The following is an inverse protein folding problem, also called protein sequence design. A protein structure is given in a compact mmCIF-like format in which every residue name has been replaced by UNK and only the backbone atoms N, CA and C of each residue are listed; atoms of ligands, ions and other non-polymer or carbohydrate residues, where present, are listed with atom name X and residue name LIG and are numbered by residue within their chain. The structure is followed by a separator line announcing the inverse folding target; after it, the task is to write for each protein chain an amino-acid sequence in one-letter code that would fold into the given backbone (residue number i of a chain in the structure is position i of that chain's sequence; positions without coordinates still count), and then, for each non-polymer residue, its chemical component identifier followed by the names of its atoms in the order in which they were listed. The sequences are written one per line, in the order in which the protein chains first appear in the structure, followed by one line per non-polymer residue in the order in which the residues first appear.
data_IF_273697328387
#
_entry.id   IF_273697328387
#
_cell.length_a   1.000
_cell.length_b   1.000
_cell.length_c   1.000
_cell.angle_alpha   90.00
_cell.angle_beta   90.00
_cell.angle_gamma   90.00
#
_symmetry.space_group_name_H-M   'P 1'
#
loop_
_entity.id
_entity.type
_entity.pdbx_description
1 polymer ?
#
# COMPACT_ATOMS: atom_id res chain seq x y z
N UNK A 1 -24.85 30.21 8.71
CA UNK A 1 -23.63 29.93 9.42
C UNK A 1 -22.41 28.96 8.39
N UNK A 2 -21.98 30.14 7.35
CA UNK A 2 -20.88 29.72 6.82
C UNK A 2 -19.54 29.39 8.06
N UNK A 3 -19.02 28.55 7.95
CA UNK A 3 -17.63 28.21 8.72
C UNK A 3 -17.20 26.56 8.84
N UNK A 4 -16.16 25.88 8.16
CA UNK A 4 -15.34 25.26 8.45
C UNK A 4 -14.51 24.73 7.06
N UNK A 5 -15.29 25.27 6.10
CA UNK A 5 -14.13 24.57 4.90
C UNK A 5 -12.53 25.16 4.49
N UNK A 6 -12.22 25.89 5.00
CA UNK A 6 -11.02 26.99 4.62
C UNK A 6 -9.90 25.77 5.49
N UNK A 7 -10.46 25.20 6.31
CA UNK A 7 -9.13 24.66 7.78
C UNK A 7 -8.65 23.08 7.14
N UNK A 8 -9.64 22.37 6.31
CA UNK A 8 -9.58 21.33 5.64
C UNK A 8 -8.21 21.12 4.74
N UNK A 9 -8.87 22.30 3.47
CA UNK A 9 -8.39 22.26 2.14
C UNK A 9 -6.41 22.96 2.45
N UNK A 10 -6.26 24.17 3.59
CA UNK A 10 -4.99 24.44 4.31
C UNK A 10 -4.18 23.62 4.71
N UNK A 11 -4.66 22.45 5.64
CA UNK A 11 -3.93 21.41 6.31
C UNK A 11 -3.87 20.17 5.04
N UNK A 12 -4.19 20.34 4.37
CA UNK A 12 -4.33 19.51 2.84
C UNK A 12 -2.82 19.95 2.13
N UNK A 13 -3.07 20.59 2.19
CA UNK A 13 -2.43 21.70 0.77
C UNK A 13 -0.44 21.94 1.84
N UNK A 14 -0.74 21.46 3.49
CA UNK A 14 0.18 21.71 3.70
C UNK A 14 0.85 19.97 3.70
N UNK A 15 -0.17 18.72 3.87
CA UNK A 15 0.17 17.64 3.85
C UNK A 15 1.16 17.45 2.56
N UNK A 16 0.56 18.27 1.33
CA UNK A 16 0.88 18.10 -0.21
C UNK A 16 2.65 19.11 0.09
N UNK A 17 3.24 19.54 0.99
CA UNK A 17 3.92 20.34 0.81
C UNK A 17 4.97 19.78 1.82
N UNK A 18 4.71 19.01 2.87
CA UNK A 18 5.60 18.49 3.85
C UNK A 18 6.52 17.66 2.97
N UNK A 19 6.28 16.60 1.87
CA UNK A 19 6.80 14.99 1.32
C UNK A 19 8.22 15.51 0.26
N UNK A 20 8.90 16.49 0.92
CA UNK A 20 10.04 16.48 -0.46
C UNK A 20 11.16 15.96 0.83
N UNK A 21 11.02 15.05 1.25
CA UNK A 21 12.05 13.94 1.73
C UNK A 21 12.06 12.79 0.60
N UNK A 22 12.89 12.69 -0.14
CA UNK A 22 13.15 11.81 -1.13
C UNK A 22 13.31 10.15 -0.23
N UNK A 23 12.32 9.40 -0.34
CA UNK A 23 12.50 7.69 0.49
C UNK A 23 13.46 7.46 -0.51
N UNK A 24 14.55 6.69 -0.34
CA UNK A 24 14.95 6.08 -0.99
C UNK A 24 14.47 5.00 -2.08
N UNK A 25 14.35 4.68 -3.50
CA UNK A 25 13.45 3.55 -3.99
C UNK A 25 14.16 2.78 -3.51
N UNK A 26 13.08 1.59 -3.59
CA UNK A 26 13.20 0.30 -2.38
C UNK A 26 12.19 -0.63 -4.11
N UNK A 27 13.07 -1.79 -4.69
CA UNK A 27 12.09 -2.58 -5.13
C UNK A 27 11.28 -3.81 -3.97
N UNK A 28 10.77 -4.44 -4.12
CA UNK A 28 9.52 -5.30 -3.10
C UNK A 28 10.53 -6.57 -3.34
N UNK A 29 10.67 -7.24 -2.03
CA UNK A 29 11.88 -8.23 -1.67
C UNK A 29 10.55 -9.64 -1.12
N UNK A 30 9.44 -9.34 -0.61
CA UNK A 30 8.74 -10.42 -0.46
C UNK A 30 7.47 -10.95 -1.25
N UNK A 31 7.72 -12.47 -1.67
CA UNK A 31 7.41 -13.02 -2.51
C UNK A 31 5.57 -13.17 -2.33
N UNK A 32 5.14 -13.56 -3.74
CA UNK A 32 3.88 -13.46 -3.83
C UNK A 32 3.30 -14.58 -2.21
N UNK A 33 3.79 -15.39 -1.55
CA UNK A 33 3.54 -16.53 -0.91
C UNK A 33 3.48 -16.03 0.65
N UNK A 34 4.98 -15.24 0.78
CA UNK A 34 4.76 -14.30 2.08
C UNK A 34 2.94 -13.30 1.89
N UNK A 35 2.53 -12.55 0.74
CA UNK A 35 2.06 -11.67 0.90
C UNK A 35 0.28 -12.36 0.73
N UNK A 36 0.69 -13.90 0.12
CA UNK A 36 -0.78 -13.93 0.81
C UNK A 36 -1.27 -14.34 1.91
N UNK A 37 -0.14 -14.96 2.83
CA UNK A 37 0.01 -15.32 3.90
C UNK A 37 -0.55 -14.33 4.95
N UNK A 38 -0.03 -12.73 5.01
CA UNK A 38 -0.05 -11.93 4.99
C UNK A 38 -1.32 -11.50 5.18
N UNK A 39 -1.93 -11.55 4.02
CA UNK A 39 -3.85 -11.24 3.38
C UNK A 39 -4.54 -12.46 3.76
N UNK A 40 -4.28 -13.58 3.88
CA UNK A 40 -5.08 -14.59 4.66
C UNK A 40 -5.60 -14.17 5.87
N UNK A 41 -3.93 -13.87 7.32
CA UNK A 41 -4.11 -13.46 8.39
C UNK A 41 -5.08 -12.41 8.72
N UNK A 42 -4.79 -11.18 7.29
CA UNK A 42 -5.37 -9.75 7.93
C UNK A 42 -7.16 -10.48 7.42
N UNK A 43 -7.32 -10.81 6.58
CA UNK A 43 -8.87 -11.71 6.22
C UNK A 43 -9.53 -12.37 7.65
N UNK A 44 -8.23 -13.11 8.03
CA UNK A 44 -8.62 -14.05 8.99
C UNK A 44 -9.39 -13.14 10.40
N UNK A 45 -8.70 -11.58 10.76
CA UNK A 45 -9.26 -11.41 11.76
C UNK A 45 -9.70 -9.77 11.15
N UNK A 46 -10.42 -10.06 10.55
CA UNK A 46 -11.58 -8.72 9.48
C UNK A 46 -10.56 -7.08 9.70
N UNK A 47 -9.31 -7.13 9.42
CA UNK A 47 -8.12 -6.36 9.70
C UNK A 47 -8.16 -5.41 8.38
N UNK A 48 -8.21 -3.77 8.87
CA UNK A 48 -8.57 -2.99 7.61
C UNK A 48 -7.49 -3.09 6.37
N UNK A 49 -7.18 -2.93 5.28
CA UNK A 49 -6.41 -2.82 3.87
C UNK A 49 -5.68 -2.23 4.13
N UNK A 50 -5.56 -0.98 5.31
CA UNK A 50 -4.24 -0.11 5.66
C UNK A 50 -3.37 -0.93 7.11
N UNK A 51 -3.87 -1.97 7.73
CA UNK A 51 -2.74 -2.76 8.52
C UNK A 51 -2.19 -3.46 7.63
N UNK A 52 -2.85 -4.41 6.29
CA UNK A 52 -1.86 -5.06 5.81
C UNK A 52 -0.99 -4.77 4.59
N UNK A 53 -1.04 -3.49 4.14
CA UNK A 53 -0.41 -2.57 3.68
C UNK A 53 0.63 -2.07 4.34
N UNK A 54 0.43 -1.42 5.60
CA UNK A 54 1.51 -1.21 6.52
C UNK A 54 2.62 -2.19 7.00
N UNK A 55 1.76 -3.74 7.10
CA UNK A 55 2.64 -4.77 7.94
C UNK A 55 3.62 -5.18 6.51
N UNK A 56 3.25 -5.23 5.45
CA UNK A 56 4.15 -5.22 4.34
C UNK A 56 5.81 -4.40 4.85
N UNK A 57 5.27 -3.07 4.67
CA UNK A 57 6.15 -1.89 4.60
C UNK A 57 7.23 -2.45 5.68
N UNK A 58 6.55 -2.61 6.96
CA UNK A 58 7.23 -2.22 8.08
C UNK A 58 8.07 -3.86 7.98
N UNK A 59 7.39 -5.09 7.50
CA UNK A 59 8.29 -6.58 7.58
C UNK A 59 9.72 -6.21 6.28
N UNK A 60 9.70 -5.63 5.16
CA UNK A 60 10.21 -5.18 4.18
C UNK A 60 11.41 -4.33 4.77
N UNK A 61 11.10 -2.98 5.25
CA UNK A 61 12.35 -2.63 5.82
C UNK A 61 13.12 -3.36 6.90
N UNK A 62 12.27 -4.15 7.60
CA UNK A 62 12.62 -4.56 8.77
C UNK A 62 14.19 -5.95 7.99
N UNK A 63 13.52 -6.52 6.88
CA UNK A 63 13.86 -7.67 6.38
C UNK A 63 15.65 -6.70 5.41
N UNK A 64 15.23 -5.37 5.08
CA UNK A 64 16.26 -5.03 4.30
C UNK A 64 17.51 -4.39 5.35
N UNK A 65 16.88 -3.66 6.74
CA UNK A 65 17.98 -3.54 7.78
C UNK A 65 18.51 -5.10 8.38
N UNK A 66 17.34 -5.56 8.29
CA UNK A 66 18.35 -6.81 9.35
C UNK A 66 19.51 -7.40 8.02
N UNK A 67 19.53 -7.91 6.98
CA UNK A 67 20.56 -8.12 5.69
C UNK A 67 21.93 -7.36 6.10
N UNK A 68 21.63 -5.86 6.33
CA UNK A 68 22.83 -5.80 6.56
C UNK A 68 23.97 -5.91 8.35
N UNK A 69 22.98 -6.36 8.88
CA UNK A 69 23.12 -6.64 10.33
C UNK A 69 23.07 -7.79 10.89
N UNK A 70 25.02 -8.24 11.71
CA UNK A 70 24.66 -10.14 11.96
C UNK A 70 23.38 -9.97 13.19
N UNK A 71 22.35 -10.05 12.84
CA UNK A 71 20.89 -10.41 13.78
C UNK A 71 20.29 -12.22 13.56
N UNK A 72 20.82 -12.50 14.90
CA UNK A 72 20.09 -14.23 15.26
C UNK A 72 18.66 -14.17 14.20
N UNK A 73 18.67 -15.65 13.64
CA UNK A 73 17.60 -16.11 13.50
C UNK A 73 16.40 -16.32 14.39
N UNK A 74 15.89 -15.46 13.69
CA UNK A 74 13.82 -15.04 14.24
C UNK A 74 13.11 -16.01 13.04
N UNK A 75 12.16 -16.68 13.33
CA UNK A 75 11.55 -18.17 13.04
C UNK A 75 10.35 -16.77 11.90
N UNK A 76 10.84 -17.48 10.46
CA UNK A 76 9.70 -16.24 9.39
C UNK A 76 8.33 -15.93 10.16
N UNK A 77 7.32 -17.02 10.04
CA UNK A 77 5.95 -16.73 11.14
C UNK A 77 5.95 -15.95 11.79
N UNK A 78 7.04 -15.82 12.74
CA UNK A 78 7.08 -14.92 14.08
C UNK A 78 7.42 -13.05 13.59
N UNK A 79 8.36 -13.42 12.30
CA UNK A 79 8.09 -11.57 11.51
C UNK A 79 7.23 -11.38 11.18
N UNK A 80 6.53 -12.79 10.12
CA UNK A 80 5.18 -11.66 9.43
C UNK A 80 4.08 -11.61 10.60
N UNK A 81 3.72 -12.33 11.24
CA UNK A 81 2.56 -11.92 12.50
C UNK A 81 3.17 -10.87 13.41
N UNK A 82 4.51 -10.58 14.10
CA UNK A 82 5.10 -9.24 14.40
C UNK A 82 4.77 -8.61 13.69
N UNK A 83 5.32 -8.35 12.59
CA UNK A 83 4.52 -7.17 11.36
C UNK A 83 3.06 -6.92 11.64
N UNK A 84 2.19 -8.07 11.05
CA UNK A 84 1.18 -7.79 11.47
C UNK A 84 0.82 -6.55 12.42
N UNK A 85 0.63 -7.39 13.52
CA UNK A 85 0.49 -7.10 15.08
C UNK A 85 0.95 -5.63 15.58
N UNK A 86 2.02 -5.22 15.36
CA UNK A 86 2.47 -3.60 15.18
C UNK A 86 1.60 -2.41 14.47
N UNK A 87 1.65 -3.31 13.41
CA UNK A 87 0.47 -2.53 12.15
C UNK A 87 -0.92 -2.10 12.85
N UNK A 88 -1.27 -3.11 13.09
CA UNK A 88 -2.67 -3.30 14.03
C UNK A 88 -3.08 -2.32 15.12
N UNK A 89 -2.12 -2.02 16.26
CA UNK A 89 -1.79 -1.10 17.27
C UNK A 89 -1.60 0.20 16.43
N UNK A 90 -0.76 0.51 15.38
CA UNK A 90 -0.59 1.42 14.94
C UNK A 90 -1.10 2.06 14.32
N UNK A 91 -2.20 1.28 13.68
CA UNK A 91 -3.41 2.05 12.51
C UNK A 91 -4.39 2.61 13.51
N UNK A 92 -4.84 1.28 14.60
CA UNK A 92 -6.20 1.47 15.23
C UNK A 92 -7.28 0.82 14.70
N UNK A 93 -8.28 0.75 14.93
CA UNK A 93 -9.62 0.05 15.22
C UNK A 93 -10.48 -0.30 15.68
N UNK A 94 -11.86 -0.83 14.80
CA UNK A 94 -12.57 -1.44 15.79
C UNK A 94 -11.86 -3.15 16.17
N UNK A 95 -11.64 -3.54 15.33
CA UNK A 95 -10.76 -5.09 15.08
C UNK A 95 -9.55 -4.65 15.85
N UNK A 96 -9.28 -5.11 17.49
CA UNK A 96 -7.71 -5.42 17.95
C UNK A 96 -7.23 -6.40 17.32
N UNK A 97 -5.91 -6.88 16.73
CA UNK A 97 -5.39 -7.86 17.35
C UNK A 97 -4.86 -8.42 18.54
N UNK A 98 -5.22 -9.15 19.18
CA UNK A 98 -4.70 -9.64 20.44
C UNK A 98 -3.79 -10.31 20.74
N UNK A 99 -2.94 -10.64 21.59
CA UNK A 99 -1.19 -11.42 21.62
C UNK A 99 -1.64 -12.87 21.74
N UNK A 100 -2.77 -13.22 22.15
CA UNK A 100 -3.11 -14.51 22.37
C UNK A 100 -4.31 -15.00 20.91
N UNK A 101 -4.51 -14.12 20.11
CA UNK A 101 -5.38 -14.43 18.62
C UNK A 101 -3.75 -14.47 17.68
N UNK A 102 -2.94 -13.97 17.97
CA UNK A 102 -2.10 -14.17 16.73
C UNK A 102 -1.14 -15.30 17.27
N UNK A 103 -0.87 -15.54 18.45
CA UNK A 103 -0.47 -16.45 18.77
C UNK A 103 -1.14 -17.60 18.52
N UNK A 104 -2.23 -17.73 18.70
CA UNK A 104 -3.21 -18.95 18.36
C UNK A 104 -3.52 -19.24 17.05
N UNK A 105 -3.39 -17.98 15.84
CA UNK A 105 -3.22 -18.29 14.76
C UNK A 105 -1.88 -18.64 14.01
N UNK A 106 -0.72 -18.44 14.46
CA UNK A 106 0.11 -18.78 14.01
C UNK A 106 0.54 -20.71 14.67
N UNK A 107 0.29 -20.82 15.93
CA UNK A 107 0.10 -21.90 16.22
C UNK A 107 -0.74 -22.94 15.49
N UNK A 108 -2.05 -22.49 14.44
CA UNK A 108 -3.07 -23.11 13.92
C UNK A 108 -2.75 -23.54 12.68
N UNK A 109 -1.49 -22.37 11.81
CA UNK A 109 -0.83 -22.83 10.63
C UNK A 109 0.50 -23.35 10.37
N UNK A 110 1.31 -23.07 11.57
CA UNK A 110 2.62 -24.00 11.18
C UNK A 110 2.59 -25.54 12.03
N UNK A 111 1.56 -25.23 13.10
CA UNK A 111 1.29 -26.65 13.90
C UNK A 111 2.67 -26.72 14.80
N UNK A 112 3.44 -25.93 15.59
CA UNK A 112 4.74 -25.35 16.24
C UNK A 112 4.03 -24.66 17.69
N UNK A 113 4.21 -25.06 18.61
CA UNK A 113 4.06 -24.00 19.65
C UNK A 113 4.25 -22.61 19.97
N UNK A 114 3.87 -21.79 20.26
CA UNK A 114 4.47 -20.62 20.59
C UNK A 114 4.25 -20.05 21.76
N UNK A 115 4.86 -18.86 22.50
CA UNK A 115 4.26 -18.20 23.80
C UNK A 115 4.34 -16.82 23.24
N UNK A 116 3.49 -15.97 23.77
CA UNK A 116 3.33 -14.68 23.64
C UNK A 116 4.36 -13.90 23.72
N UNK A 117 5.23 -14.19 24.65
CA UNK A 117 6.64 -13.52 24.79
C UNK A 117 7.72 -13.64 23.49
N UNK A 118 7.44 -15.07 23.52
CA UNK A 118 8.27 -15.13 21.56
C UNK A 118 7.51 -13.48 20.55
N UNK A 119 6.51 -13.77 20.48
CA UNK A 119 6.09 -12.46 19.41
C UNK A 119 6.27 -11.17 20.08
N UNK A 120 6.40 -10.76 21.42
CA UNK A 120 6.10 -9.49 21.80
C UNK A 120 7.98 -9.56 21.68
N UNK A 121 8.92 -10.04 21.77
CA UNK A 121 10.12 -10.51 21.01
C UNK A 121 10.52 -9.88 19.81
N UNK A 122 9.54 -10.83 19.04
CA UNK A 122 10.05 -9.96 17.88
C UNK A 122 9.35 -9.01 17.57
N UNK A 123 8.28 -8.11 18.00
CA UNK A 123 7.64 -7.05 18.05
C UNK A 123 8.71 -5.80 18.33
N UNK A 124 9.50 -6.42 19.53
CA UNK A 124 10.47 -5.27 19.75
C UNK A 124 11.61 -4.81 19.17
N UNK A 125 11.93 -6.17 18.63
CA UNK A 125 13.37 -6.41 17.96
C UNK A 125 12.91 -6.19 15.86
N UNK A 126 11.99 -6.09 15.82
CA UNK A 126 11.68 -5.04 14.44
C UNK A 126 11.31 -3.69 14.73
N UNK A 127 11.08 -3.56 15.60
CA UNK A 127 10.96 -1.82 16.49
C UNK A 127 12.24 -1.35 16.16
N UNK A 128 13.13 -1.68 17.25
CA UNK A 128 14.51 -1.76 17.15
C UNK A 128 15.09 -1.61 15.95
N UNK A 129 15.24 -2.61 15.08
CA UNK A 129 15.81 -2.87 13.88
C UNK A 129 15.69 -1.57 12.72
N UNK A 130 13.87 -1.50 12.79
CA UNK A 130 13.35 -0.55 12.05
C UNK A 130 13.81 1.38 12.49
N UNK A 131 14.20 1.44 13.83
CA UNK A 131 14.91 2.92 14.45
C UNK A 131 13.41 3.24 14.43
N UNK A 132 12.33 2.40 15.01
CA UNK A 132 10.76 2.89 15.46
C UNK A 132 10.05 3.87 14.30
N UNK A 133 11.03 3.46 12.83
CA UNK A 133 10.70 4.47 11.80
C UNK A 133 9.30 3.60 11.05
N UNK A 134 8.09 4.09 11.79
CA UNK A 134 6.73 3.27 11.11
C UNK A 134 6.32 4.82 10.05
N UNK A 135 6.35 4.65 8.67
CA UNK A 135 5.10 5.34 7.61
C UNK A 135 4.00 5.84 8.65
N UNK A 136 4.10 7.11 8.22
CA UNK A 136 3.09 7.89 9.03
C UNK A 136 1.24 7.87 8.15
N UNK A 137 1.90 7.68 6.84
CA UNK A 137 0.25 7.02 5.68
C UNK A 137 0.86 6.62 4.91
N UNK A 138 0.41 5.07 4.46
CA UNK A 138 -0.13 4.28 3.70
C UNK A 138 -0.21 4.62 2.26
N UNK A 139 0.07 3.84 1.23
CA UNK A 139 -1.05 4.11 -0.40
C UNK A 139 -2.20 4.55 0.01
N UNK A 140 -2.55 3.50 0.85
CA UNK A 140 -4.84 3.56 1.09
C UNK A 140 -5.02 4.95 1.55
N UNK A 141 -4.10 5.98 2.34
CA UNK A 141 -4.40 7.10 2.58
C UNK A 141 -4.70 7.98 1.99
N UNK A 142 -3.39 7.81 0.87
CA UNK A 142 -3.11 8.73 -0.62
C UNK A 142 -4.14 8.32 -1.46
N UNK A 143 -4.69 7.15 -1.41
CA UNK A 143 -5.77 6.94 -2.43
C UNK A 143 -7.00 7.56 -1.82
N UNK A 144 -7.47 6.84 -0.38
CA UNK A 144 -8.65 7.75 -0.11
C UNK A 144 -8.40 9.41 -0.13
N UNK A 145 -7.36 10.42 -0.17
CA UNK A 145 -7.66 11.25 -0.50
C UNK A 145 -7.74 11.80 -1.38
N UNK A 146 -7.32 10.90 -2.63
CA UNK A 146 -7.20 11.59 -4.09
C UNK A 146 -8.21 10.90 -4.45
N UNK A 147 -8.94 10.35 -4.03
CA UNK A 147 -10.68 9.58 -4.01
C UNK A 147 -11.50 10.87 -3.70
N UNK A 148 -11.32 10.96 -3.00
CA UNK A 148 -12.20 12.31 -2.16
C UNK A 148 -12.22 13.68 -2.78
N UNK A 149 -10.97 14.01 -3.27
CA UNK A 149 -10.40 15.05 -3.90
C UNK A 149 -11.25 15.25 -4.96
N UNK A 150 -11.29 13.95 -5.75
CA UNK A 150 -12.02 13.73 -7.45
C UNK A 150 -13.84 13.52 -7.32
N UNK A 151 -14.01 12.81 -6.74
CA UNK A 151 -15.55 13.23 -5.97
C UNK A 151 -16.11 13.67 -5.51
N UNK A 152 -15.63 14.63 -4.99
CA UNK A 152 -16.44 15.99 -4.16
C UNK A 152 -15.98 16.77 -5.47
N UNK A 153 -14.70 17.07 -6.40
CA UNK A 153 -14.52 18.26 -7.48
C UNK A 153 -16.16 18.09 -8.46
N UNK A 154 -16.29 17.03 -8.63
CA UNK A 154 -17.64 16.17 -9.87
C UNK A 154 -18.70 16.40 -9.13
N UNK A 155 -18.77 16.33 -8.10
CA UNK A 155 -20.21 15.88 -7.41
C UNK A 155 -20.52 14.66 -7.66
N UNK A 156 -19.74 13.71 -7.28
CA UNK A 156 -20.41 11.99 -7.63
C UNK A 156 -20.23 11.48 -6.71
N UNK A 157 -21.97 11.10 -6.25
CA UNK A 157 -22.43 10.64 -5.39
C UNK A 157 -21.74 8.77 -5.34
N UNK A 158 -20.85 8.48 -5.66
CA UNK A 158 -21.00 6.83 -5.43
C UNK A 158 -19.17 6.63 -4.69
N UNK A 159 -19.36 5.29 -4.29
CA UNK A 159 -18.28 4.70 -2.91
C UNK A 159 -17.44 4.23 -3.53
N UNK A 160 -16.35 4.44 -4.47
CA UNK A 160 -15.60 3.64 -5.03
C UNK A 160 -14.58 3.38 -4.00
N UNK A 161 -14.25 3.41 -3.32
CA UNK A 161 -13.36 2.71 -1.95
C UNK A 161 -13.46 1.19 -1.58
N UNK A 162 -14.33 0.80 -1.74
CA UNK A 162 -14.33 -0.95 -1.36
C UNK A 162 -13.31 -1.37 -2.60
N UNK A 163 -14.06 -1.16 -3.99
CA UNK A 163 -13.04 -1.45 -5.28
C UNK A 163 -12.30 -1.03 -5.34
N UNK A 164 -11.73 0.32 -4.85
CA UNK A 164 -10.21 0.34 -4.86
C UNK A 164 -9.17 -0.29 -3.86
N UNK A 165 -9.77 -0.35 -2.37
CA UNK A 165 -9.25 -0.97 -1.70
C UNK A 165 -9.35 -2.99 -2.22
N UNK A 166 -9.97 -3.21 -3.05
CA UNK A 166 -9.98 -4.66 -3.69
C UNK A 166 -8.43 -4.87 -4.21
N UNK A 167 -8.47 -3.81 -5.37
CA UNK A 167 -7.54 -3.25 -6.82
C UNK A 167 -6.47 -3.28 -5.73
N UNK A 168 -6.27 -2.58 -4.64
CA UNK A 168 -4.82 -2.16 -4.03
C UNK A 168 -4.31 -3.71 -2.85
N UNK A 169 -5.64 -4.33 -2.34
CA UNK A 169 -5.05 -5.67 -1.95
C UNK A 169 -3.97 -6.52 -3.18
N UNK A 170 -5.32 -6.71 -3.80
CA UNK A 170 -4.51 -7.43 -5.11
C UNK A 170 -3.13 -7.34 -5.76
N UNK A 171 -2.84 -5.69 -5.83
CA UNK A 171 -1.53 -5.18 -6.00
C UNK A 171 -0.78 -5.43 -5.56
N UNK A 172 -0.86 -5.29 -3.80
CA UNK A 172 0.28 -6.28 -2.91
C UNK A 172 0.57 -7.35 -3.11
N UNK A 173 -0.65 -8.45 -2.91
CA UNK A 173 -0.02 -9.33 -3.37
C UNK A 173 0.28 -10.28 -4.58
N UNK A 174 0.11 -9.23 -5.49
CA UNK A 174 0.72 -9.85 -6.94
C UNK A 174 2.61 -8.05 -6.78
N UNK A 175 2.65 -8.14 -5.98
CA UNK A 175 3.28 -7.20 -5.96
C UNK A 175 4.82 -6.91 -7.31
N UNK A 176 5.43 -8.21 -7.10
CA UNK A 176 6.54 -8.43 -7.52
C UNK A 176 6.67 -8.37 -8.78
N UNK A 177 5.17 -8.83 -9.29
CA UNK A 177 4.69 -9.21 -10.75
C UNK A 177 4.60 -7.98 -11.40
N UNK A 178 3.54 -7.15 -11.13
CA UNK A 178 3.54 -5.89 -12.05
C UNK A 178 4.80 -4.81 -11.30
N UNK A 179 5.23 -5.11 -10.69
CA UNK A 179 6.51 -4.25 -10.24
C UNK A 179 7.47 -4.29 -11.67
N UNK A 180 7.72 -6.07 -11.95
CA UNK A 180 8.39 -6.42 -12.73
C UNK A 180 8.14 -5.73 -14.13
N UNK A 181 6.59 -6.03 -14.11
CA UNK A 181 6.19 -5.55 -15.63
C UNK A 181 6.12 -4.12 -15.86
N UNK A 182 6.27 -3.54 -15.55
CA UNK A 182 6.86 -2.06 -15.87
C UNK A 182 7.77 -1.89 -15.71
N UNK A 183 8.82 -2.29 -14.39
CA UNK A 183 10.12 -2.15 -14.57
C UNK A 183 10.69 -2.86 -16.19
N UNK A 184 10.41 -3.67 -16.64
CA UNK A 184 11.09 -4.13 -17.99
C UNK A 184 10.41 -3.18 -19.30
N UNK A 185 9.24 -1.89 -18.98
CA UNK A 185 9.06 -1.09 -19.86
C UNK A 185 9.94 0.10 -19.77
N UNK A 186 9.91 -0.06 -18.31
CA UNK A 186 11.01 1.24 -18.18
C UNK A 186 12.54 1.02 -18.86
N UNK A 187 12.85 0.01 -18.42
CA UNK A 187 14.34 -0.79 -18.92
C UNK A 187 14.92 -0.47 -19.99
N UNK A 188 14.49 0.59 -21.11
CA UNK A 188 14.87 0.73 -22.50
C UNK A 188 15.99 1.30 -22.54
N UNK A 189 16.54 2.63 -21.64
CA UNK A 189 17.41 3.64 -21.35
C UNK A 189 17.48 4.38 -20.46
N UNK A 190 18.22 5.03 -19.87
CA UNK A 190 18.97 5.86 -18.69
C UNK A 190 18.03 6.59 -18.36
N UNK A 191 17.65 7.34 -19.03
CA UNK A 191 16.26 8.44 -18.80
C UNK A 191 15.09 7.66 -18.79
N UNK A 192 14.67 6.36 -19.28
CA UNK A 192 13.58 5.81 -18.56
C UNK A 192 13.64 5.30 -17.75
N UNK A 193 14.79 4.76 -16.72
CA UNK A 193 15.33 4.07 -15.74
C UNK A 193 14.90 4.96 -14.59
N UNK A 194 15.52 6.19 -14.57
CA UNK A 194 15.22 7.88 -13.61
C UNK A 194 13.66 8.11 -13.71
N UNK A 195 12.99 8.18 -14.87
CA UNK A 195 11.21 8.46 -14.78
C UNK A 195 10.99 7.19 -14.20
N UNK A 196 11.33 6.11 -14.00
CA UNK A 196 10.74 5.00 -13.56
C UNK A 196 10.86 4.55 -11.60
N UNK A 197 12.41 5.19 -11.24
CA UNK A 197 12.39 5.40 -10.12
C UNK A 197 11.37 6.51 -9.69
N UNK A 198 11.72 8.05 -9.89
CA UNK A 198 10.89 8.65 -9.60
C UNK A 198 8.84 8.43 -9.33
N UNK A 199 8.72 7.49 -10.31
CA UNK A 199 7.64 7.19 -10.38
C UNK A 199 6.84 6.62 -9.29
N UNK A 200 8.17 5.73 -9.05
CA UNK A 200 7.53 4.65 -7.92
C UNK A 200 7.97 5.28 -6.57
N UNK A 201 8.70 6.22 -6.13
CA UNK A 201 9.06 7.14 -5.04
C UNK A 201 7.44 7.95 -5.08
N UNK A 202 6.60 8.45 -5.76
CA UNK A 202 5.96 9.45 -5.71
C UNK A 202 4.55 9.01 -5.73
N UNK A 203 3.96 9.19 -4.26
CA UNK A 203 3.14 8.89 -3.25
C UNK A 203 1.86 9.00 -4.18
N UNK A 204 1.84 9.71 -5.27
CA UNK A 204 0.33 9.21 -6.06
C UNK A 204 0.10 8.82 -7.07
N UNK A 205 1.08 7.67 -7.95
CA UNK A 205 1.36 7.04 -8.90
C UNK A 205 0.61 6.08 -9.05
N UNK A 206 1.09 5.07 -7.70
CA UNK A 206 0.10 3.67 -7.49
C UNK A 206 -1.39 3.86 -7.08
N UNK A 207 -2.04 5.05 -6.26
CA UNK A 207 -2.85 5.48 -6.07
C UNK A 207 -4.22 5.99 -7.24
N UNK A 208 -3.14 7.18 -8.14
CA UNK A 208 -3.79 7.32 -9.20
C UNK A 208 -4.11 6.12 -10.20
N UNK A 209 -3.04 5.50 -10.68
CA UNK A 209 -3.01 4.28 -11.42
C UNK A 209 -4.50 2.82 -10.72
N UNK A 210 -4.22 3.01 -9.35
CA UNK A 210 -5.71 2.38 -8.80
C UNK A 210 -7.24 3.37 -9.33
N UNK A 211 -6.75 4.23 -9.38
CA UNK A 211 -8.28 4.78 -9.14
C UNK A 211 -8.86 4.96 -10.96
N UNK A 212 -7.72 5.30 -11.51
CA UNK A 212 -7.92 4.97 -13.15
C UNK A 212 -8.69 3.12 -13.46
N UNK A 213 -8.01 2.38 -13.04
CA UNK A 213 -8.33 1.20 -12.91
C UNK A 213 -9.94 1.05 -12.55
N UNK A 214 -10.29 1.39 -10.98
CA UNK A 214 -11.36 1.68 -10.74
C UNK A 214 -12.77 2.18 -11.83
N UNK A 215 -12.31 2.95 -12.42
CA UNK A 215 -13.30 3.56 -13.40
C UNK A 215 -13.53 2.81 -14.73
N UNK A 216 -11.76 2.46 -14.56
CA UNK A 216 -12.09 1.45 -16.06
C UNK A 216 -13.30 0.49 -15.70
N UNK A 217 -13.07 -0.33 -15.10
CA UNK A 217 -13.95 -1.49 -14.45
C UNK A 217 -15.64 -1.25 -14.23
N UNK A 218 -15.44 0.00 -13.69
CA UNK A 218 -17.12 0.30 -13.43
C UNK A 218 -17.65 1.01 -14.68
N UNK A 219 -19.23 1.18 -14.12
CA UNK A 219 -19.88 2.38 -15.49
C UNK A 219 -19.48 3.60 -15.20
N UNK A 220 -18.71 4.31 -14.24
CA UNK A 220 -18.41 5.11 -14.26
C UNK A 220 -18.51 6.05 -15.56
N UNK A 221 -17.65 5.56 -16.36
CA UNK A 221 -17.60 6.20 -17.49
C UNK A 221 -18.79 6.66 -18.51
N UNK A 222 -19.88 6.13 -18.05
CA UNK A 222 -21.27 6.83 -18.20
C UNK A 222 -21.14 8.20 -17.58
N UNK A 223 -20.89 8.98 -16.66
CA UNK A 223 -20.69 9.98 -15.95
C UNK A 223 -19.38 11.00 -16.29
N UNK A 224 -18.54 10.12 -16.22
CA UNK A 224 -16.86 10.76 -16.69
C UNK A 224 -16.13 10.33 -17.82
N UNK A 225 -15.77 11.00 -18.68
CA UNK A 225 -15.18 10.49 -19.92
C UNK A 225 -13.59 9.36 -19.50
N UNK A 226 -13.38 9.00 -19.98
CA UNK A 226 -11.97 7.80 -19.23
C UNK A 226 -10.50 9.25 -19.00
N UNK A 227 -10.68 9.81 -20.53
CA UNK A 227 -9.40 10.51 -20.71
C UNK A 227 -9.39 12.06 -20.16
N UNK A 228 -10.55 12.74 -19.84
CA UNK A 228 -10.73 13.75 -18.96
C UNK A 228 -10.13 13.65 -17.73
N UNK A 229 -10.60 12.57 -16.99
CA UNK A 229 -10.12 11.37 -15.73
C UNK A 229 -9.11 11.82 -15.20
N UNK A 230 -8.24 10.87 -16.68
CA UNK A 230 -6.68 10.94 -16.53
C UNK A 230 -6.18 12.59 -16.84
N UNK A 231 -6.72 13.26 -17.45
CA UNK A 231 -6.05 14.42 -17.85
C UNK A 231 -5.94 15.38 -16.57
N UNK A 232 -7.28 15.66 -15.92
CA UNK A 232 -7.45 15.48 -14.33
C UNK A 232 -6.30 15.15 -13.59
N UNK A 233 -6.41 13.81 -13.23
CA UNK A 233 -5.34 13.55 -12.07
C UNK A 233 -3.85 13.95 -12.84
N UNK A 234 -3.46 13.89 -14.26
CA UNK A 234 -2.10 14.40 -14.42
C UNK A 234 -1.94 15.82 -14.23
N UNK A 235 -3.31 17.07 -13.84
CA UNK A 235 -2.88 17.94 -13.57
C UNK A 235 -2.45 18.18 -11.78
N UNK A 236 -3.02 17.03 -11.11
CA UNK A 236 -3.52 16.79 -9.79
C UNK A 236 -2.09 16.59 -9.07
N UNK A 237 -1.95 15.24 -9.81
CA UNK A 237 -0.64 14.55 -9.24
C UNK A 237 0.72 15.07 -10.09
N UNK A 238 0.66 16.03 -11.23
CA UNK A 238 1.65 16.13 -11.43
C UNK A 238 2.55 15.08 -12.52
N UNK A 239 1.91 13.95 -12.64
CA UNK A 239 2.46 12.73 -13.68
C UNK A 239 1.72 12.94 -14.87
N UNK A 240 2.63 12.39 -15.93
CA UNK A 240 2.47 12.68 -17.20
C UNK A 240 0.89 11.41 -17.35
N UNK A 241 0.25 12.06 -18.23
CA UNK A 241 -1.12 10.86 -18.88
C UNK A 241 -0.14 9.42 -18.99
N UNK A 242 0.90 9.22 -19.88
CA UNK A 242 0.72 7.98 -20.90
C UNK A 242 1.76 7.04 -19.58
N UNK A 243 2.68 7.62 -18.77
CA UNK A 243 2.83 6.60 -17.69
C UNK A 243 1.26 6.42 -16.52
N UNK A 244 0.55 7.22 -16.12
CA UNK A 244 -0.94 7.01 -15.46
C UNK A 244 -1.56 5.89 -16.15
N UNK A 245 -1.44 5.76 -17.94
CA UNK A 245 -2.10 5.07 -18.38
C UNK A 245 -1.57 3.36 -18.34
N UNK A 246 -0.23 3.76 -18.81
CA UNK A 246 0.96 2.34 -18.44
C UNK A 246 0.44 1.82 -17.25
N UNK A 247 0.50 2.17 -16.04
CA UNK A 247 0.74 1.90 -15.00
C UNK A 247 -1.59 1.33 -15.05
N UNK A 248 -2.14 1.85 -15.02
CA UNK A 248 -3.74 1.46 -15.19
C UNK A 248 -3.68 0.15 -15.92
N UNK A 249 -2.86 0.05 -17.07
CA UNK A 249 -3.10 -0.75 -17.93
C UNK A 249 -2.65 -2.06 -17.61
N UNK A 250 -1.45 -2.03 -16.84
CA UNK A 250 -0.55 -3.14 -15.98
C UNK A 250 -1.45 -3.57 -15.32
N UNK A 251 -2.15 -3.16 -14.27
CA UNK A 251 -3.28 -3.11 -13.21
C UNK A 251 -4.64 -3.85 -13.56
N UNK A 252 -4.54 -3.96 -14.63
CA UNK A 252 -6.20 -4.11 -15.51
C UNK A 252 -5.55 -5.62 -16.25
N UNK A 253 -4.40 -5.79 -16.48
CA UNK A 253 -3.85 -6.98 -17.16
C UNK A 253 -3.53 -7.96 -15.89
N UNK A 254 -3.55 -7.42 -14.59
CA UNK A 254 -3.74 -8.70 -13.42
C UNK A 254 -5.38 -9.36 -13.26
N UNK A 255 -5.89 -8.41 -13.63
CA UNK A 255 -7.67 -8.83 -13.49
C UNK A 255 -7.97 -9.80 -14.63
N UNK A 256 -7.58 -9.64 -15.97
CA UNK A 256 -7.78 -10.15 -17.29
C UNK A 256 -7.11 -11.47 -17.13
N UNK A 257 -6.21 -11.69 -16.65
CA UNK A 257 -5.58 -12.80 -16.82
C UNK A 257 -5.70 -13.85 -15.74
N UNK A 258 -7.05 -14.74 -15.88
CA UNK A 258 -7.50 -15.87 -15.49
C UNK A 258 -6.17 -16.98 -15.20
N UNK A 259 -5.13 -16.79 -14.35
CA UNK A 259 -4.12 -18.08 -14.16
C UNK A 259 -5.14 -19.08 -13.42
#
# INVERSE_FOLDING_TARGET
MAGNNVNDVELLSDWLKDTSEPHEFEEPILDDFVLQTLQFASDKFDLDVHVFILSVCIIEQYLRKRENGSVCPIDEGLILMAGLFISSKFIGGTNHLSSEDAVGFLESVTFRDYEIHMLMRSEEEILRVINFSIPLATVADHLGLLSQMYLERHKINMNLMPLCNHILQMLYVRRKKWYNELKNLYSQDEETIVAFRFLMINKFYIPAAVLLTCWHITEVKTIVDFNTAVNELQLITKIQRDHLNLAAGVILNLFEKKS
#
